data_IF_548386087009
#
_entry.id   IF_548386087009
#
_cell.length_a   1.000
_cell.length_b   1.000
_cell.length_c   1.000
_cell.angle_alpha   90.00
_cell.angle_beta   90.00
_cell.angle_gamma   90.00
#
_symmetry.space_group_name_H-M   'P 1'
#
loop_
_entity.id
_entity.type
_entity.pdbx_description
1 polymer ?
#
# COMPACT_ATOMS: atom_id res chain seq x y z
N UNK A 1 12.57 8.22 -14.43
CA UNK A 1 13.29 8.25 -13.22
C UNK A 1 14.00 8.10 -12.54
N UNK A 2 15.08 8.59 -11.75
CA UNK A 2 16.11 7.76 -11.48
C UNK A 2 16.10 6.93 -9.95
N UNK A 3 16.68 5.97 -9.05
CA UNK A 3 16.21 5.62 -7.93
C UNK A 3 16.67 6.77 -6.85
N UNK A 4 17.02 7.64 -7.28
CA UNK A 4 16.71 8.72 -5.81
C UNK A 4 15.83 9.29 -5.81
N UNK A 5 14.92 9.52 -7.21
CA UNK A 5 13.66 9.95 -7.34
C UNK A 5 13.03 9.44 -6.80
N UNK A 6 12.77 7.78 -7.18
CA UNK A 6 11.83 7.40 -6.82
C UNK A 6 11.69 7.01 -5.50
N UNK A 7 13.25 6.99 -4.24
CA UNK A 7 13.21 6.85 -3.04
C UNK A 7 12.42 8.42 -2.81
N UNK A 8 12.70 9.58 -3.15
CA UNK A 8 12.48 10.50 -2.26
C UNK A 8 10.70 10.60 -2.76
N UNK A 9 9.71 10.06 -4.04
CA UNK A 9 8.73 10.10 -3.79
C UNK A 9 7.92 8.71 -2.96
N UNK A 10 8.55 7.77 -2.38
CA UNK A 10 7.97 7.01 -1.80
C UNK A 10 8.38 7.44 -0.32
N UNK A 11 9.24 8.30 0.06
CA UNK A 11 9.34 8.70 1.42
C UNK A 11 8.42 9.98 1.38
N UNK A 12 8.30 11.09 0.56
CA UNK A 12 7.17 12.09 0.39
C UNK A 12 5.61 11.19 0.29
N UNK A 13 6.12 9.91 -0.46
CA UNK A 13 4.32 9.43 0.27
C UNK A 13 3.92 8.94 1.73
N UNK A 14 5.35 8.53 2.10
CA UNK A 14 4.73 7.60 3.81
C UNK A 14 4.85 8.91 4.40
N UNK A 15 5.05 10.37 4.36
CA UNK A 15 4.94 11.37 4.95
C UNK A 15 3.77 11.91 4.64
N UNK A 16 2.48 11.64 3.52
CA UNK A 16 1.12 12.27 3.40
C UNK A 16 0.52 11.08 4.01
N UNK A 17 0.79 9.99 4.58
CA UNK A 17 0.14 8.91 5.37
C UNK A 17 -0.12 9.66 7.04
N UNK A 18 -1.42 9.97 6.97
CA UNK A 18 -1.59 10.21 8.28
C UNK A 18 -2.03 9.61 9.49
N UNK A 19 -1.37 9.07 10.56
CA UNK A 19 -2.17 8.29 11.86
C UNK A 19 -3.55 8.54 12.41
N UNK A 20 -4.31 7.75 11.53
CA UNK A 20 -5.67 8.12 11.07
C UNK A 20 -6.45 6.69 11.93
N UNK A 21 -5.47 5.37 11.51
CA UNK A 21 -5.77 3.88 12.16
C UNK A 21 -6.00 3.35 11.02
N UNK A 22 -5.60 2.29 10.65
CA UNK A 22 -5.34 1.03 9.40
C UNK A 22 -6.29 1.30 8.40
N UNK A 23 -8.02 1.80 8.70
CA UNK A 23 -9.16 1.49 7.89
C UNK A 23 -9.36 3.02 7.41
N UNK A 24 -8.92 4.13 7.82
CA UNK A 24 -9.59 5.23 7.79
C UNK A 24 -8.90 5.89 6.25
N UNK A 25 -9.92 6.31 5.20
CA UNK A 25 -9.27 6.76 3.64
C UNK A 25 -8.83 7.87 4.05
N UNK A 26 -8.23 8.83 3.32
CA UNK A 26 -7.51 9.74 2.80
C UNK A 26 -7.99 10.40 1.45
N UNK A 27 -8.38 11.24 1.16
CA UNK A 27 -8.70 11.91 -0.13
C UNK A 27 -7.01 11.74 -0.28
N UNK A 28 -7.61 11.27 -2.17
CA UNK A 28 -5.79 11.32 -3.14
C UNK A 28 -5.42 12.71 -3.33
N UNK A 29 -6.20 14.04 -3.04
CA UNK A 29 -5.46 15.14 -2.94
C UNK A 29 -4.32 15.39 -1.61
N UNK A 30 -4.45 14.26 -0.75
CA UNK A 30 -2.80 14.46 -0.05
C UNK A 30 -1.56 14.12 -0.72
N UNK A 31 -2.11 12.98 -1.28
CA UNK A 31 -0.71 12.37 -2.55
C UNK A 31 0.24 13.28 -2.84
N UNK A 32 1.60 13.01 -2.71
CA UNK A 32 2.49 13.60 -2.99
C UNK A 32 2.73 14.04 -4.45
N UNK A 33 1.83 12.61 -5.34
CA UNK A 33 1.68 12.87 -6.79
C UNK A 33 0.43 11.75 -7.01
N UNK A 34 0.08 11.57 -8.13
CA UNK A 34 -0.63 10.34 -8.35
C UNK A 34 -0.34 8.83 -8.29
N UNK A 35 -0.69 8.11 -7.92
CA UNK A 35 -0.98 6.74 -7.22
C UNK A 35 -0.02 6.37 -8.14
N UNK A 36 -0.36 6.35 -9.84
CA UNK A 36 0.58 5.89 -10.84
C UNK A 36 1.83 5.89 -10.46
N UNK A 37 2.36 7.01 -10.26
CA UNK A 37 3.77 7.38 -10.20
C UNK A 37 4.32 6.57 -9.09
N UNK A 38 3.69 7.01 -7.68
CA UNK A 38 4.21 6.20 -6.86
C UNK A 38 4.50 4.91 -6.53
N UNK A 39 3.60 4.49 -7.65
CA UNK A 39 3.67 2.70 -7.49
C UNK A 39 4.86 2.21 -8.87
N UNK A 40 4.96 3.11 -10.03
CA UNK A 40 6.39 3.14 -10.55
C UNK A 40 7.73 3.60 -9.69
N UNK A 41 7.43 4.26 -8.97
CA UNK A 41 9.00 4.77 -7.92
C UNK A 41 9.02 3.12 -7.21
N UNK A 42 8.10 2.36 -6.70
CA UNK A 42 8.82 1.39 -5.88
C UNK A 42 9.11 0.06 -6.65
N UNK A 43 9.04 -0.19 -8.53
CA UNK A 43 9.34 -0.80 -8.71
C UNK A 43 10.47 -0.30 -9.23
N UNK A 44 10.96 0.95 -9.55
CA UNK A 44 12.43 1.43 -9.74
C UNK A 44 12.98 1.66 -8.77
N UNK A 45 12.78 1.78 -7.69
CA UNK A 45 13.42 1.51 -6.41
C UNK A 45 13.86 0.31 -5.70
N UNK A 46 12.80 -0.81 -5.81
CA UNK A 46 12.79 -1.91 -5.13
C UNK A 46 14.13 -2.82 -6.48
N UNK A 47 14.03 -2.74 -7.89
CA UNK A 47 14.85 -2.89 -8.49
C UNK A 47 16.64 -2.70 -8.30
N UNK A 48 16.46 -1.22 -7.93
CA UNK A 48 17.87 -1.20 -7.44
C UNK A 48 18.51 -1.28 -6.03
N UNK A 49 17.16 -1.69 -5.47
CA UNK A 49 18.01 -2.50 -4.23
C UNK A 49 17.93 -3.80 -4.81
N UNK A 50 17.50 -4.26 -5.23
CA UNK A 50 17.97 -5.95 -5.52
C UNK A 50 19.36 -5.82 -6.27
N UNK A 51 19.09 -4.79 -7.42
CA UNK A 51 20.47 -4.89 -8.58
C UNK A 51 21.97 -4.50 -7.58
N UNK A 52 22.03 -3.95 -5.76
CA UNK A 52 22.99 -3.54 -5.49
C UNK A 52 22.97 -4.73 -4.33
N UNK A 53 22.60 -5.60 -4.63
CA UNK A 53 22.32 -6.60 -3.09
C UNK A 53 22.10 -5.78 -1.64
N UNK A 54 21.09 -4.59 -1.75
CA UNK A 54 20.50 -4.42 -0.32
C UNK A 54 19.56 -4.68 -0.05
N UNK A 55 18.61 -5.60 -0.48
CA UNK A 55 17.47 -5.97 -0.34
C UNK A 55 17.54 -7.18 0.67
N UNK A 56 16.75 -6.39 1.51
CA UNK A 56 17.12 -7.52 2.98
C UNK A 56 15.24 -7.85 2.94
N UNK A 57 14.71 -9.06 3.96
CA UNK A 57 13.24 -9.53 3.45
C UNK A 57 12.59 -8.17 4.59
N UNK A 58 13.26 -7.58 5.87
CA UNK A 58 12.53 -6.33 6.17
C UNK A 58 12.38 -5.16 5.23
N UNK A 59 13.35 -4.83 4.20
CA UNK A 59 12.80 -3.90 3.65
C UNK A 59 11.93 -4.47 2.22
N UNK A 60 12.19 -5.28 2.10
CA UNK A 60 10.89 -6.35 0.96
C UNK A 60 9.65 -5.76 1.31
N UNK A 61 9.30 -6.53 2.87
CA UNK A 61 8.31 -6.35 3.38
C UNK A 61 7.27 -4.97 3.29
N UNK A 62 8.44 -3.97 4.32
CA UNK A 62 7.94 -2.55 4.33
C UNK A 62 7.28 -1.82 3.03
N UNK A 63 8.55 -2.44 2.18
CA UNK A 63 8.17 -1.59 0.41
C UNK A 63 6.90 -2.17 0.04
N UNK A 64 6.58 -3.77 -0.07
CA UNK A 64 5.07 -4.55 -0.11
C UNK A 64 4.02 -3.83 0.27
N UNK A 65 4.16 -4.10 1.80
CA UNK A 65 3.59 -2.70 2.30
C UNK A 65 3.02 -1.63 2.10
N UNK A 66 3.66 -1.05 2.09
CA UNK A 66 3.96 0.48 1.20
C UNK A 66 2.91 0.41 0.13
N UNK A 67 3.45 -0.36 -0.70
CA UNK A 67 2.88 -0.40 -2.02
C UNK A 67 1.19 -0.95 -1.89
N UNK A 68 0.74 -1.92 -1.23
CA UNK A 68 -0.19 -2.34 -1.09
C UNK A 68 -1.46 -1.37 0.05
N UNK A 69 -0.29 -0.08 0.73
CA UNK A 69 -1.51 0.51 0.95
C UNK A 69 -1.81 1.83 -0.03
N UNK A 70 -1.17 2.56 -1.20
CA UNK A 70 -1.14 3.12 -1.89
C UNK A 70 -3.18 2.93 -2.63
N UNK A 71 -2.81 1.60 -2.72
CA UNK A 71 -4.27 1.17 -3.15
C UNK A 71 -5.79 1.23 -2.04
N UNK A 72 -4.83 1.30 -0.73
CA UNK A 72 -6.55 0.79 0.29
C UNK A 72 -6.41 2.26 1.32
N UNK A 73 -5.65 3.14 1.31
CA UNK A 73 -5.93 4.38 1.65
C UNK A 73 -6.06 5.42 1.35
N UNK A 74 -5.93 5.61 -0.20
CA UNK A 74 -6.02 6.71 -0.75
C UNK A 74 -7.55 6.89 -2.02
N UNK A 75 -8.44 7.78 -1.59
CA UNK A 75 -9.89 8.10 -2.51
C UNK A 75 -9.78 9.17 -3.05
N UNK A 76 -11.11 9.30 -3.86
CA UNK A 76 -11.11 10.48 -3.91
C UNK A 76 -12.28 10.86 -3.70
N UNK A 77 -13.15 10.55 -2.96
CA UNK A 77 -13.44 11.10 -1.48
C UNK A 77 -14.15 10.09 -0.24
N UNK A 78 -13.27 10.50 0.57
CA UNK A 78 -13.49 9.70 1.54
C UNK A 78 -14.42 9.43 2.16
N UNK A 79 -15.35 10.55 2.89
CA UNK A 79 -15.95 10.64 3.15
C UNK A 79 -17.42 9.85 3.64
N UNK A 80 -17.78 8.96 2.49
CA UNK A 80 -18.66 8.01 2.42
C UNK A 80 -18.38 6.56 2.98
N UNK A 81 -17.08 6.02 2.97
CA UNK A 81 -16.19 5.16 3.16
C UNK A 81 -16.20 5.09 4.83
N UNK A 82 -15.58 6.31 5.30
CA UNK A 82 -15.56 6.41 7.02
C UNK A 82 -16.10 6.62 7.37
N UNK A 83 -17.47 7.26 7.05
CA UNK A 83 -18.93 7.13 7.62
C UNK A 83 -19.25 5.79 7.64
N UNK A 84 -19.43 4.66 6.45
CA UNK A 84 -20.10 3.98 7.05
C UNK A 84 -18.84 2.54 8.16
N UNK A 85 -17.19 3.14 7.43
CA UNK A 85 -16.71 2.30 9.15
C UNK A 85 -17.03 2.94 10.61
N UNK A 86 -17.31 4.05 10.62
CA UNK A 86 -17.58 4.69 11.91
C UNK A 86 -18.61 3.97 12.91
N UNK A 87 -19.78 4.00 11.38
CA UNK A 87 -20.83 3.22 11.88
C UNK A 87 -20.92 1.76 12.26
N UNK A 88 -19.22 1.15 11.62
CA UNK A 88 -19.42 -0.29 11.74
C UNK A 88 -19.14 -0.36 12.96
N UNK A 89 -18.15 0.71 13.65
CA UNK A 89 -17.29 0.29 14.45
C UNK A 89 -18.35 0.94 16.02
N UNK A 90 -19.33 1.22 15.59
CA UNK A 90 -20.17 1.70 16.98
C UNK A 90 -21.28 0.01 16.86
N UNK A 91 -21.56 -0.20 16.11
CA UNK A 91 -22.39 -1.64 15.99
C UNK A 91 -21.30 -2.33 16.74
N UNK A 92 -20.49 -2.78 16.20
CA UNK A 92 -19.27 -4.05 16.88
C UNK A 92 -19.17 -3.72 18.54
N UNK A 93 -19.05 -1.93 18.76
CA UNK A 93 -18.99 -2.22 20.24
C UNK A 93 -20.40 -2.31 21.22
N UNK A 94 -21.39 -2.20 20.41
CA UNK A 94 -22.84 -2.68 20.84
C UNK A 94 -23.46 -4.03 20.59
N UNK A 95 -22.08 -4.98 20.30
CA UNK A 95 -22.45 -6.42 20.33
C UNK A 95 -22.90 -6.87 19.02
N UNK A 96 -23.17 -5.79 18.26
CA UNK A 96 -24.14 -6.23 16.90
C UNK A 96 -23.36 -6.63 15.84
N UNK A 97 -23.38 -7.91 15.29
CA UNK A 97 -22.14 -8.33 14.45
C UNK A 97 -22.65 -7.78 12.55
N UNK A 98 -22.27 -7.12 12.39
CA UNK A 98 -22.85 -6.83 10.47
C UNK A 98 -22.13 -7.96 9.69
N UNK A 99 -22.49 -8.72 9.45
CA UNK A 99 -22.17 -9.92 8.42
C UNK A 99 -21.32 -9.49 7.10
N UNK A 100 -22.81 -8.60 6.50
CA UNK A 100 -22.26 -7.62 5.33
C UNK A 100 -21.24 -6.72 5.48
N UNK A 101 -20.84 -6.44 6.45
CA UNK A 101 -19.76 -5.09 6.74
C UNK A 101 -18.25 -6.11 6.74
N UNK A 102 -18.11 -7.39 7.39
CA UNK A 102 -17.32 -8.30 7.75
C UNK A 102 -16.67 -9.03 6.14
N UNK A 103 -17.38 -9.19 4.95
CA UNK A 103 -17.38 -10.09 4.05
C UNK A 103 -16.58 -8.73 3.10
N UNK A 104 -17.27 -7.84 3.61
CA UNK A 104 -16.36 -6.65 2.73
C UNK A 104 -15.62 -6.24 2.92
N UNK A 105 -15.30 -6.10 4.44
CA UNK A 105 -13.55 -5.98 4.98
C UNK A 105 -12.88 -6.96 4.78
N UNK A 106 -12.94 -8.16 4.93
CA UNK A 106 -12.19 -9.72 4.19
C UNK A 106 -12.02 -9.54 3.16
N UNK A 107 -13.09 -8.69 1.76
CA UNK A 107 -12.29 -8.55 0.78
C UNK A 107 -11.34 -7.76 0.47
N UNK A 108 -11.46 -6.65 1.55
CA UNK A 108 -10.80 -5.31 1.09
C UNK A 108 -9.21 -5.83 1.26
N UNK A 109 -9.08 -6.71 2.38
CA UNK A 109 -7.94 -7.52 2.95
C UNK A 109 -7.37 -8.33 1.95
N UNK A 110 -8.47 -9.17 1.55
CA UNK A 110 -7.78 -10.20 0.04
C UNK A 110 -7.08 -9.64 -0.67
N UNK A 111 -7.83 -8.42 -1.08
CA UNK A 111 -7.36 -7.20 -2.34
C UNK A 111 -5.85 -6.84 -2.31
N UNK A 112 -5.65 -5.74 -0.47
CA UNK A 112 -4.27 -5.60 0.05
C UNK A 112 -3.50 -6.67 -0.02
N UNK A 113 -3.54 -7.98 -0.35
CA UNK A 113 -2.74 -8.55 0.18
C UNK A 113 -2.07 -9.32 -1.13
N UNK A 114 -3.19 -9.18 -2.33
CA UNK A 114 -2.84 -9.56 -3.80
C UNK A 114 -1.74 -8.76 -4.06
N UNK A 115 -2.28 -7.24 -3.63
CA UNK A 115 -1.46 -6.09 -4.41
C UNK A 115 0.09 -6.28 -3.64
N UNK A 116 0.54 -6.95 -2.66
CA UNK A 116 1.73 -6.72 -1.42
C UNK A 116 1.97 -8.30 -2.19
N UNK A 117 1.26 -9.52 -2.30
CA UNK A 117 2.23 -10.85 -3.55
C UNK A 117 2.72 -10.23 -5.08
N UNK A 118 2.09 -9.17 -5.34
CA UNK A 118 2.16 -8.62 -7.26
C UNK A 118 3.81 -8.56 -6.87
N UNK A 119 3.65 -7.09 -6.18
CA UNK A 119 5.01 -6.20 -5.46
C UNK A 119 6.46 -7.50 -5.45
N UNK A 120 5.85 -8.31 -4.41
CA UNK A 120 7.22 -9.31 -4.16
C UNK A 120 7.36 -10.11 -4.97
N UNK A 121 6.83 -10.75 -6.04
CA UNK A 121 6.62 -11.40 -7.10
C UNK A 121 7.68 -10.61 -7.89
N UNK A 122 7.25 -9.36 -8.26
CA UNK A 122 8.26 -8.89 -9.09
C UNK A 122 9.75 -8.71 -8.71
N UNK A 123 10.08 -8.58 -7.51
CA UNK A 123 11.14 -8.41 -6.46
C UNK A 123 12.23 -9.80 -6.89
N UNK A 124 11.66 -10.90 -6.48
CA UNK A 124 12.00 -12.00 -6.88
C UNK A 124 12.36 -12.29 -8.65
N UNK A 125 11.17 -12.00 -9.50
CA UNK A 125 11.92 -12.08 -10.58
C UNK A 125 12.93 -11.10 -11.38
N UNK A 126 12.98 -9.97 -10.43
CA UNK A 126 14.48 -9.13 -10.46
C UNK A 126 15.44 -9.64 -10.32
N UNK A 127 15.74 -10.38 -9.32
CA UNK A 127 16.86 -10.98 -8.08
C UNK A 127 17.27 -12.62 -9.16
N UNK A 128 15.96 -13.08 -9.63
CA UNK A 128 15.82 -14.56 -10.45
C UNK A 128 17.22 -13.93 -11.89
N UNK A 129 16.87 -12.56 -12.49
CA UNK A 129 17.00 -12.40 -13.57
C UNK A 129 18.36 -12.34 -13.50
N UNK A 130 18.83 -11.60 -12.47
CA UNK A 130 20.53 -11.39 -12.64
C UNK A 130 21.17 -12.52 -12.10
N UNK A 131 20.48 -13.16 -11.33
CA UNK A 131 21.86 -14.68 -11.41
C UNK A 131 21.65 -15.72 -12.97
N UNK A 132 21.37 -15.62 -13.87
CA UNK A 132 21.21 -16.06 -15.28
C UNK A 132 21.46 -14.96 -16.53
N UNK A 133 22.18 -13.36 -15.98
CA UNK A 133 22.92 -12.70 -16.97
C UNK A 133 24.06 -12.14 -16.55
#
# INVERSE_FOLDING_TARGET
>A
MTPIEAEKIINDYWKSIKDIGEFIKQPISDLPCSPGKIRYAHFIYGEELVKRDLLTWEIADKLAMSYSDIHDRFVEDPTPMNKKHKKYIEKLKEGVKDKNYHEIFAQRLKERLNWSIEYHNFLVEVRKSQKNG
#
